data_IF_807717838656
#
_entry.id   IF_807717838656
#
_cell.length_a   1.000
_cell.length_b   1.000
_cell.length_c   1.000
_cell.angle_alpha   90.00
_cell.angle_beta   90.00
_cell.angle_gamma   90.00
#
_symmetry.space_group_name_H-M   'P 1'
#
loop_
_entity.id
_entity.type
_entity.pdbx_description
1 polymer ?
#
# COMPACT_ATOMS: atom_id res chain seq x y z
N UNK A 1 -14.34 1.16 -5.33
CA UNK A 1 -12.83 0.94 -6.09
C UNK A 1 -12.73 1.42 -7.66
N UNK A 2 -11.96 1.84 -7.47
CA UNK A 2 -11.30 1.80 -9.70
C UNK A 2 -10.39 1.21 -10.09
N UNK A 3 -10.37 1.11 -10.96
CA UNK A 3 -9.25 0.36 -11.84
C UNK A 3 -9.08 2.05 -12.68
N UNK A 4 -7.87 1.90 -12.91
CA UNK A 4 -7.27 2.96 -13.82
C UNK A 4 -6.05 2.84 -14.42
N UNK A 5 -6.08 3.47 -15.45
CA UNK A 5 -4.22 3.68 -16.11
C UNK A 5 -3.55 4.61 -15.10
N UNK A 6 -2.52 4.62 -14.94
CA UNK A 6 -1.74 5.50 -13.86
C UNK A 6 -0.96 5.98 -15.02
N UNK A 7 -0.95 5.84 -15.94
CA UNK A 7 -0.07 7.17 -17.16
C UNK A 7 -1.40 8.00 -18.01
N UNK A 8 -2.45 7.30 -17.80
CA UNK A 8 -3.58 8.70 -18.44
C UNK A 8 -4.10 8.90 -17.29
N UNK A 9 -4.00 8.90 -16.02
CA UNK A 9 -4.02 9.48 -15.00
C UNK A 9 -2.94 11.01 -14.75
N UNK A 10 -2.03 10.56 -14.68
CA UNK A 10 -1.33 11.48 -14.73
C UNK A 10 -1.01 12.23 -15.22
N UNK A 11 -1.14 12.33 -17.24
CA UNK A 11 -1.81 13.21 -17.88
C UNK A 11 -2.45 14.00 -17.79
N UNK A 12 -3.44 13.20 -17.44
CA UNK A 12 -5.27 14.16 -16.98
C UNK A 12 -4.96 14.96 -15.75
N UNK A 13 -3.90 14.83 -14.65
CA UNK A 13 -3.91 15.35 -13.65
C UNK A 13 -2.57 16.58 -13.82
N UNK A 14 -2.01 16.12 -14.97
CA UNK A 14 -0.83 17.63 -15.15
C UNK A 14 -1.54 18.42 -16.09
N UNK A 15 -2.57 18.16 -17.03
CA UNK A 15 -3.19 18.94 -17.96
C UNK A 15 -4.01 19.53 -17.08
N UNK A 16 -4.54 19.65 -15.83
CA UNK A 16 -5.64 20.03 -14.99
C UNK A 16 -4.85 20.48 -14.43
N UNK A 17 -4.02 20.34 -13.56
CA UNK A 17 -2.66 21.14 -12.56
C UNK A 17 -2.56 22.56 -13.48
N UNK A 18 -2.08 22.30 -14.59
CA UNK A 18 -1.54 23.26 -15.35
C UNK A 18 -2.62 24.88 -15.92
N UNK A 19 -3.91 23.82 -16.24
CA UNK A 19 -4.73 24.97 -16.55
C UNK A 19 -5.02 25.78 -15.41
N UNK A 20 -4.48 25.73 -13.85
CA UNK A 20 -4.92 26.06 -12.98
C UNK A 20 -3.59 26.94 -12.41
N UNK A 21 -2.75 26.92 -13.41
CA UNK A 21 -1.35 28.06 -13.38
C UNK A 21 -0.19 27.46 -12.37
N UNK A 22 -0.03 25.69 -12.56
CA UNK A 22 1.05 25.09 -11.90
C UNK A 22 2.03 24.64 -13.10
N UNK A 23 2.83 25.54 -12.81
CA UNK A 23 4.21 25.43 -14.21
C UNK A 23 4.84 23.83 -14.02
N UNK A 24 4.85 23.31 -15.31
CA UNK A 24 4.90 21.96 -15.51
C UNK A 24 6.35 22.17 -16.82
N UNK A 25 7.78 21.81 -16.07
CA UNK A 25 9.09 21.82 -16.59
C UNK A 25 9.32 20.68 -16.93
N UNK A 26 9.90 20.45 -18.18
CA UNK A 26 10.67 19.26 -18.14
C UNK A 26 12.43 19.38 -18.40
N UNK A 27 12.59 19.25 -17.08
CA UNK A 27 13.80 19.92 -16.51
C UNK A 27 14.63 18.11 -15.81
N UNK A 28 15.89 18.46 -16.04
CA UNK A 28 16.63 17.14 -15.53
C UNK A 28 17.65 17.60 -14.35
N UNK A 29 17.01 18.07 -12.81
CA UNK A 29 17.31 18.10 -11.75
C UNK A 29 18.86 16.92 -11.92
N UNK A 30 20.42 18.14 -11.78
CA UNK A 30 21.31 17.10 -11.34
C UNK A 30 21.82 17.46 -10.00
N UNK A 31 21.75 18.19 -9.63
CA UNK A 31 22.24 18.06 -8.05
C UNK A 31 20.92 19.59 -6.95
N UNK A 32 21.31 18.97 -6.22
CA UNK A 32 20.65 20.10 -4.71
C UNK A 32 21.37 20.86 -4.28
N UNK A 33 21.26 22.18 -3.96
CA UNK A 33 21.72 23.68 -3.46
C UNK A 33 21.68 23.55 -2.34
N UNK A 34 22.43 23.07 -0.83
CA UNK A 34 21.66 23.27 0.40
C UNK A 34 22.01 24.83 1.01
N UNK A 35 20.29 25.02 1.82
CA UNK A 35 20.92 26.49 2.09
C UNK A 35 21.40 25.98 3.88
N UNK A 36 21.30 26.90 4.50
CA UNK A 36 21.37 26.83 6.03
C UNK A 36 20.40 25.90 6.78
N UNK A 37 20.60 25.24 7.82
CA UNK A 37 19.75 24.30 8.74
C UNK A 37 18.89 23.35 8.26
N UNK A 38 19.76 22.48 6.97
CA UNK A 38 19.56 21.69 6.58
C UNK A 38 18.18 22.14 5.78
N UNK A 39 18.19 23.14 5.08
CA UNK A 39 16.91 23.33 3.92
C UNK A 39 17.64 23.10 3.12
N UNK A 40 16.92 22.73 1.61
CA UNK A 40 17.02 23.25 0.29
C UNK A 40 16.99 24.62 0.12
N UNK A 41 18.15 25.14 -0.46
CA UNK A 41 17.82 26.53 -1.20
C UNK A 41 17.51 26.24 -2.81
N UNK A 42 17.72 25.51 -3.49
CA UNK A 42 17.40 25.60 -4.62
C UNK A 42 17.58 23.49 -5.55
N UNK A 43 16.96 23.75 -6.71
CA UNK A 43 17.29 22.99 -7.69
C UNK A 43 18.30 22.66 -8.76
N UNK A 44 19.29 22.48 -8.96
CA UNK A 44 20.38 22.51 -10.10
C UNK A 44 19.65 21.86 -11.32
N UNK A 45 19.62 22.10 -12.54
CA UNK A 45 19.21 21.82 -13.71
C UNK A 45 20.65 21.19 -14.69
N UNK A 46 20.74 20.47 -15.35
CA UNK A 46 21.52 20.25 -16.77
C UNK A 46 21.76 21.40 -17.42
N UNK A 47 20.20 22.20 -17.84
CA UNK A 47 20.62 23.68 -18.60
C UNK A 47 20.77 24.72 -18.00
N UNK A 48 21.59 24.17 -17.03
CA UNK A 48 21.82 25.80 -15.92
C UNK A 48 20.59 26.67 -14.91
N UNK A 49 19.46 25.72 -15.45
CA UNK A 49 18.49 26.20 -14.85
C UNK A 49 18.60 26.05 -13.17
N UNK A 50 18.23 27.30 -12.13
CA UNK A 50 18.36 27.08 -10.84
C UNK A 50 16.64 27.46 -10.72
N UNK A 51 16.36 26.27 -9.76
CA UNK A 51 14.64 26.54 -9.01
C UNK A 51 14.27 26.43 -7.79
N UNK A 52 14.29 27.79 -7.09
CA UNK A 52 13.65 28.16 -5.83
C UNK A 52 12.35 28.18 -5.51
N UNK A 53 12.43 27.49 -4.20
CA UNK A 53 11.24 27.66 -3.00
C UNK A 53 11.12 27.56 -2.00
N UNK A 54 10.24 27.84 -1.23
CA UNK A 54 9.95 27.81 0.25
C UNK A 54 9.51 26.38 0.50
N UNK A 55 9.42 25.21 -0.02
CA UNK A 55 9.20 24.17 0.22
C UNK A 55 8.94 23.38 -1.12
N UNK A 56 9.89 22.23 -1.39
CA UNK A 56 10.11 21.37 -1.73
C UNK A 56 9.09 19.82 -1.99
N UNK A 57 8.81 19.33 -2.60
CA UNK A 57 8.50 17.72 -2.84
C UNK A 57 9.28 16.74 -3.02
N UNK A 58 9.95 16.03 -2.46
CA UNK A 58 10.43 14.84 -3.16
C UNK A 58 9.94 13.97 -3.83
N UNK A 59 9.17 13.55 -4.99
CA UNK A 59 8.80 12.57 -5.97
C UNK A 59 9.67 11.70 -6.35
N UNK A 60 10.98 11.70 -6.63
CA UNK A 60 11.82 11.39 -7.12
C UNK A 60 12.02 9.99 -7.03
N UNK A 61 10.83 8.81 -6.66
CA UNK A 61 10.90 7.45 -6.64
C UNK A 61 12.07 7.08 -5.53
N UNK A 62 12.21 5.87 -5.58
CA UNK A 62 12.98 4.81 -4.70
C UNK A 62 14.37 5.68 -4.67
N UNK A 63 14.72 6.29 -5.57
CA UNK A 63 16.41 7.13 -5.43
C UNK A 63 16.54 8.28 -4.46
N UNK A 64 15.15 8.89 -3.59
CA UNK A 64 14.87 9.79 -2.68
C UNK A 64 15.61 10.70 -2.60
N UNK A 65 16.11 11.89 -3.86
CA UNK A 65 17.03 12.64 -4.28
C UNK A 65 17.59 13.57 -3.07
N UNK A 66 16.21 14.17 -2.69
CA UNK A 66 16.45 15.04 -1.52
C UNK A 66 16.15 14.52 -0.45
N UNK A 67 14.96 13.88 0.08
CA UNK A 67 15.17 13.35 1.43
C UNK A 67 16.44 12.85 1.75
N UNK A 68 16.56 11.72 1.00
CA UNK A 68 17.56 10.71 1.80
C UNK A 68 19.03 10.97 1.55
N UNK A 69 19.21 11.43 -0.30
CA UNK A 69 20.19 11.33 -0.43
C UNK A 69 21.31 12.76 0.16
N UNK A 70 19.98 13.93 -0.10
CA UNK A 70 20.67 15.31 0.74
C UNK A 70 20.76 15.54 1.66
N UNK A 71 19.81 15.44 2.30
CA UNK A 71 18.77 15.61 3.56
C UNK A 71 19.25 14.71 4.58
N UNK A 72 20.11 13.05 4.20
CA UNK A 72 20.17 12.34 5.08
C UNK A 72 19.08 11.69 5.71
N UNK A 73 17.78 12.18 5.59
CA UNK A 73 16.78 11.15 5.84
C UNK A 73 17.43 9.61 6.59
N UNK A 74 17.42 9.03 7.68
CA UNK A 74 17.28 6.86 7.68
C UNK A 74 16.03 6.65 6.97
N UNK A 75 16.12 5.32 6.47
CA UNK A 75 15.12 4.41 5.82
C UNK A 75 15.10 3.54 6.76
N UNK A 76 13.89 3.07 7.13
CA UNK A 76 13.72 2.21 8.46
C UNK A 76 12.52 0.73 7.42
N UNK A 77 13.84 -0.40 6.93
CA UNK A 77 13.30 -0.89 6.42
C UNK A 77 12.41 -1.81 7.18
N UNK A 78 11.08 -2.88 6.72
CA UNK A 78 10.41 -3.77 6.77
C UNK A 78 10.51 -5.42 6.54
N UNK A 79 11.96 -5.31 5.93
CA UNK A 79 12.11 -7.03 5.37
C UNK A 79 11.96 -7.69 6.32
N UNK A 80 12.47 -7.99 7.84
CA UNK A 80 12.54 -8.58 9.08
C UNK A 80 11.14 -8.92 8.94
N UNK A 81 10.14 -8.35 8.47
CA UNK A 81 7.96 -8.65 8.87
C UNK A 81 7.77 -8.71 7.44
N UNK A 82 8.39 -8.26 5.95
CA UNK A 82 7.89 -8.48 4.89
C UNK A 82 8.79 -8.94 4.03
N UNK A 83 8.69 -10.29 3.73
CA UNK A 83 9.77 -10.88 2.95
C UNK A 83 10.38 -10.23 1.34
N UNK A 84 8.56 -9.99 0.67
CA UNK A 84 8.90 -9.45 -0.93
C UNK A 84 9.10 -8.19 -0.88
N UNK A 85 10.38 -8.85 -1.90
CA UNK A 85 11.26 -7.61 -1.98
C UNK A 85 11.40 -7.34 -4.14
N UNK A 86 10.61 -8.40 -4.67
CA UNK A 86 10.27 -7.92 -6.35
C UNK A 86 9.21 -8.07 -6.17
N UNK A 87 8.91 -7.98 -7.52
CA UNK A 87 7.88 -7.61 -8.46
C UNK A 87 8.10 -8.25 -10.33
N UNK A 88 7.56 -9.17 -10.35
CA UNK A 88 7.27 -9.19 -12.09
C UNK A 88 6.17 -8.80 -12.98
N UNK A 89 6.60 -7.96 -13.42
CA UNK A 89 5.25 -7.17 -14.31
C UNK A 89 5.17 -7.97 -15.67
N UNK A 90 4.28 -8.14 -16.06
CA UNK A 90 3.75 -8.45 -17.25
C UNK A 90 2.49 -8.22 -17.91
N UNK A 91 2.01 -7.22 -18.50
CA UNK A 91 0.47 -7.16 -19.02
C UNK A 91 0.26 -8.15 -19.89
N UNK A 92 -1.37 -8.25 -20.83
CA UNK A 92 -1.58 -9.30 -20.67
C UNK A 92 -3.09 -8.73 -21.82
N UNK A 93 -3.27 -8.87 -22.93
CA UNK A 93 -4.67 -8.74 -23.63
C UNK A 93 -6.09 -9.09 -22.71
N UNK A 94 -6.76 -8.21 -23.29
CA UNK A 94 -8.39 -8.27 -22.47
C UNK A 94 -8.73 -10.22 -22.76
N UNK A 95 -9.37 -10.50 -21.98
CA UNK A 95 -10.18 -11.72 -22.41
C UNK A 95 -11.36 -11.40 -22.67
N UNK A 96 -12.18 -11.62 -22.98
CA UNK A 96 -13.70 -11.54 -23.71
C UNK A 96 -14.74 -11.29 -22.46
N UNK A 97 -13.80 -11.83 -20.95
CA UNK A 97 -14.96 -12.02 -19.73
C UNK A 97 -14.15 -11.14 -19.01
N UNK A 98 -14.32 -9.78 -18.96
CA UNK A 98 -14.19 -8.79 -17.99
C UNK A 98 -14.82 -8.81 -16.59
N UNK A 99 -14.10 -9.05 -15.65
CA UNK A 99 -13.90 -8.89 -13.97
C UNK A 99 -14.34 -7.74 -13.94
N UNK A 100 -14.94 -6.87 -12.75
CA UNK A 100 -15.12 -5.64 -12.51
C UNK A 100 -14.22 -5.61 -11.17
N UNK A 101 -13.14 -6.94 -10.77
CA UNK A 101 -12.69 -6.94 -9.62
C UNK A 101 -11.20 -6.46 -9.61
N UNK A 102 -10.53 -6.89 -8.84
CA UNK A 102 -9.09 -7.33 -8.83
C UNK A 102 -8.86 -8.65 -8.47
N UNK A 103 -8.20 -9.69 -8.98
CA UNK A 103 -7.82 -10.66 -8.35
C UNK A 103 -6.63 -10.47 -8.06
N UNK A 104 -6.19 -11.79 -6.42
CA UNK A 104 -5.26 -11.81 -5.68
C UNK A 104 -5.10 -12.80 -5.44
N UNK A 105 -4.03 -13.39 -6.10
CA UNK A 105 -3.84 -15.38 -6.27
C UNK A 105 -2.16 -14.99 -5.50
N UNK A 106 -2.41 -16.48 -4.52
CA UNK A 106 -1.48 -17.10 -3.84
C UNK A 106 -0.56 -17.67 -4.56
N UNK A 107 0.33 -16.99 -4.55
CA UNK A 107 1.74 -17.93 -5.80
C UNK A 107 2.62 -18.65 -4.96
N UNK A 108 3.73 -19.71 -5.56
CA UNK A 108 4.60 -20.66 -4.96
C UNK A 108 5.58 -20.02 -3.82
N UNK A 109 5.79 -18.81 -4.12
CA UNK A 109 6.86 -17.82 -3.11
C UNK A 109 6.43 -16.19 -2.72
N UNK A 110 4.66 -15.68 -2.52
CA UNK A 110 4.43 -14.53 -2.74
C UNK A 110 3.07 -14.67 -3.58
N UNK A 111 2.41 -13.63 -4.43
CA UNK A 111 1.09 -13.65 -4.91
C UNK A 111 1.13 -12.66 -6.37
N UNK A 112 -0.02 -12.82 -6.76
CA UNK A 112 0.01 -12.09 -8.39
C UNK A 112 -1.55 -11.59 -7.99
N UNK A 113 -0.93 -10.76 -8.54
CA UNK A 113 -2.83 -9.41 -8.93
C UNK A 113 -3.11 -9.52 -10.60
N UNK A 114 -3.76 -9.35 -10.65
CA UNK A 114 -4.89 -9.48 -12.10
C UNK A 114 -5.76 -8.39 -11.96
N UNK A 115 -5.05 -7.11 -12.70
CA UNK A 115 -6.26 -5.98 -12.56
C UNK A 115 -6.83 -5.37 -14.26
N UNK A 116 -7.59 -5.89 -14.64
CA UNK A 116 -8.21 -5.51 -15.72
C UNK A 116 -8.60 -3.97 -16.05
N UNK A 117 -8.06 -3.56 -17.04
CA UNK A 117 -8.34 -2.34 -17.93
C UNK A 117 -9.21 -2.13 -18.87
N UNK A 118 -9.43 -1.31 -19.48
CA UNK A 118 -10.59 -1.14 -20.78
C UNK A 118 -9.40 -1.61 -21.67
N UNK A 119 -8.44 -1.44 -21.39
CA UNK A 119 -7.38 -1.86 -22.33
C UNK A 119 -6.36 -3.26 -22.64
N UNK A 120 -6.53 -3.25 -21.62
CA UNK A 120 -5.21 -4.87 -20.89
C UNK A 120 -5.73 -5.19 -19.76
N UNK A 121 -5.62 -6.50 -19.32
CA UNK A 121 -4.84 -6.66 -17.97
C UNK A 121 -3.71 -6.56 -17.52
N UNK A 122 -3.95 -5.68 -16.20
CA UNK A 122 -2.05 -5.78 -15.27
C UNK A 122 -2.29 -6.68 -14.48
N UNK A 123 -1.01 -7.59 -14.95
CA UNK A 123 -0.89 -8.68 -14.40
C UNK A 123 0.60 -8.25 -13.51
N UNK A 124 0.71 -8.70 -12.52
CA UNK A 124 2.26 -8.89 -11.85
C UNK A 124 2.17 -9.66 -10.46
N UNK A 125 3.45 -10.75 -10.20
CA UNK A 125 3.86 -11.31 -9.17
C UNK A 125 5.01 -10.64 -8.39
N UNK A 126 4.51 -10.27 -7.14
CA UNK A 126 4.96 -10.01 -6.02
C UNK A 126 5.58 -11.39 -4.85
N UNK A 127 7.16 -11.29 -5.22
CA UNK A 127 7.56 -12.38 -4.46
C UNK A 127 8.81 -11.80 -3.69
N UNK A 128 9.45 -13.23 -2.83
CA UNK A 128 10.62 -12.71 -2.20
C UNK A 128 11.68 -13.94 -2.94
N UNK A 129 12.53 -12.66 -3.12
CA UNK A 129 14.18 -13.14 -4.11
C UNK A 129 14.86 -14.25 -3.36
N UNK A 130 14.47 -14.11 -1.91
CA UNK A 130 15.25 -15.68 -1.27
C UNK A 130 14.64 -16.77 -1.30
N UNK A 131 13.21 -17.09 -2.22
CA UNK A 131 12.63 -18.17 -2.27
C UNK A 131 12.43 -18.87 -3.55
N UNK A 132 12.77 -17.64 -4.41
CA UNK A 132 12.26 -17.85 -5.81
C UNK A 132 13.29 -16.90 -6.69
N UNK A 133 14.13 -17.12 -7.83
CA UNK A 133 14.88 -16.69 -8.46
C UNK A 133 14.06 -15.58 -9.10
N UNK A 134 14.37 -14.44 -10.09
CA UNK A 134 13.96 -13.51 -11.21
C UNK A 134 12.91 -14.21 -12.67
N UNK A 135 14.01 -15.48 -12.81
CA UNK A 135 13.67 -16.26 -13.90
C UNK A 135 12.53 -17.20 -13.60
N UNK A 136 12.82 -17.91 -12.42
CA UNK A 136 11.76 -19.07 -11.97
C UNK A 136 9.88 -18.19 -11.62
N UNK A 137 10.43 -16.68 -11.18
CA UNK A 137 8.89 -16.23 -10.85
C UNK A 137 8.48 -15.80 -12.32
N UNK A 138 9.71 -15.35 -13.09
CA UNK A 138 8.65 -15.33 -14.07
C UNK A 138 8.18 -16.12 -15.30
N UNK A 139 8.88 -17.22 -15.16
CA UNK A 139 8.27 -18.18 -15.72
C UNK A 139 6.91 -18.29 -14.69
N UNK A 140 6.43 -18.67 -13.57
CA UNK A 140 5.57 -19.18 -12.72
C UNK A 140 4.35 -18.18 -13.17
N UNK A 141 4.82 -16.46 -12.98
CA UNK A 141 3.37 -16.10 -13.97
C UNK A 141 3.14 -16.05 -15.56
N UNK A 142 4.08 -16.19 -16.19
CA UNK A 142 3.80 -16.89 -17.78
C UNK A 142 3.00 -18.07 -17.66
N UNK A 143 3.09 -18.71 -16.97
CA UNK A 143 2.35 -20.12 -16.83
C UNK A 143 1.13 -19.60 -16.47
N UNK A 144 0.77 -19.29 -15.01
CA UNK A 144 -0.69 -18.56 -14.44
C UNK A 144 -1.11 -18.05 -15.23
N UNK A 145 -0.78 -17.07 -16.45
CA UNK A 145 -1.76 -16.11 -17.44
C UNK A 145 -1.81 -16.42 -18.71
N UNK A 146 -1.23 -17.70 -19.22
CA UNK A 146 -1.10 -18.55 -20.24
C UNK A 146 -0.30 -17.67 -21.39
N UNK A 147 0.82 -16.90 -20.78
CA UNK A 147 2.08 -16.12 -21.80
C UNK A 147 3.09 -16.99 -21.97
N UNK A 148 3.00 -18.13 -22.68
CA UNK A 148 4.66 -18.21 -22.01
C UNK A 148 5.78 -17.52 -23.19
N UNK A 149 4.87 -17.49 -24.12
CA UNK A 149 5.68 -17.08 -25.14
C UNK A 149 6.15 -15.72 -25.84
N UNK A 150 5.07 -14.95 -25.02
CA UNK A 150 4.38 -13.41 -25.39
C UNK A 150 4.70 -12.95 -24.78
N UNK A 151 4.80 -11.39 -25.08
CA UNK A 151 5.38 -9.73 -23.91
C UNK A 151 6.98 -9.57 -23.44
N UNK A 152 6.76 -8.76 -23.34
CA UNK A 152 8.04 -8.11 -22.14
C UNK A 152 7.70 -8.15 -20.66
N UNK A 153 8.48 -8.34 -19.94
CA UNK A 153 8.52 -9.20 -18.69
C UNK A 153 9.08 -7.70 -18.12
N UNK A 154 8.43 -7.54 -17.07
CA UNK A 154 9.93 -6.74 -16.27
C UNK A 154 10.14 -6.67 -15.15
N UNK A 155 11.28 -6.76 -14.65
CA UNK A 155 11.55 -7.06 -13.24
C UNK A 155 11.48 -5.70 -12.71
N UNK A 156 10.86 -5.89 -11.22
CA UNK A 156 10.97 -4.73 -10.16
C UNK A 156 11.80 -5.14 -8.91
N UNK A 157 13.22 -4.34 -8.34
CA UNK A 157 12.99 -4.34 -7.07
C UNK A 157 12.30 -3.72 -6.07
N UNK A 158 11.72 -3.80 -5.07
CA UNK A 158 10.92 -3.18 -3.99
C UNK A 158 11.90 -2.95 -2.80
N UNK A 159 11.75 -1.79 -2.54
CA UNK A 159 12.29 -1.33 -1.22
C UNK A 159 11.36 -0.76 -0.29
N UNK A 160 11.21 -2.13 0.29
CA UNK A 160 9.71 -1.66 1.38
C UNK A 160 10.36 -1.41 3.12
N UNK A 161 9.15 -0.79 3.47
CA UNK A 161 10.24 0.24 4.39
C UNK A 161 9.24 2.05 4.20
N UNK A 162 9.96 2.71 5.23
CA UNK A 162 9.61 3.82 4.99
C UNK A 162 10.87 5.06 5.72
N UNK A 163 11.19 6.27 5.46
CA UNK A 163 11.95 7.00 5.34
C UNK A 163 11.61 7.61 7.26
N UNK A 164 12.06 8.03 7.93
CA UNK A 164 11.89 8.22 9.38
C UNK A 164 10.70 9.67 9.55
N UNK A 165 11.67 10.10 8.81
CA UNK A 165 10.82 11.48 8.45
C UNK A 165 10.24 12.37 7.54
N UNK A 166 9.24 12.05 7.34
CA UNK A 166 8.30 12.34 5.77
C UNK A 166 8.89 13.94 5.40
N UNK A 167 8.72 14.35 6.73
CA UNK A 167 9.11 16.10 6.99
C UNK A 167 10.55 16.59 7.21
N UNK A 168 11.03 16.74 6.30
CA UNK A 168 12.97 17.36 7.40
C UNK A 168 13.19 18.77 6.37
N UNK A 169 13.84 20.26 7.46
CA UNK A 169 13.87 21.32 6.39
C UNK A 169 12.70 21.43 6.15
N UNK A 170 12.64 22.33 4.78
CA UNK A 170 11.79 22.41 3.92
C UNK A 170 11.34 21.13 3.05
N UNK A 171 11.54 20.40 3.19
CA UNK A 171 11.52 19.16 2.08
C UNK A 171 10.59 18.09 2.88
N UNK A 172 9.22 18.32 1.94
CA UNK A 172 8.35 16.70 1.97
C UNK A 172 8.71 15.53 1.27
N UNK A 173 8.42 14.67 1.46
CA UNK A 173 8.80 13.31 0.69
C UNK A 173 7.75 12.57 0.35
N UNK A 174 7.02 12.20 -0.81
CA UNK A 174 6.40 11.65 -1.17
C UNK A 174 6.29 10.66 -2.16
N UNK A 175 5.16 9.32 -2.03
CA UNK A 175 4.80 8.61 -2.97
C UNK A 175 6.42 7.56 -2.47
N UNK A 176 7.08 7.05 -3.33
CA UNK A 176 8.51 5.88 -3.43
C UNK A 176 9.57 6.47 -2.50
N UNK A 177 9.41 8.51 -2.84
CA UNK A 177 10.89 8.84 -1.88
C UNK A 177 10.35 8.65 -0.38
N UNK A 178 9.38 9.03 0.13
CA UNK A 178 8.77 8.54 1.71
C UNK A 178 8.70 6.97 1.96
N UNK A 179 8.02 6.24 1.44
CA UNK A 179 8.31 4.87 1.50
C UNK A 179 7.68 4.08 0.39
N UNK A 180 7.53 2.27 0.83
CA UNK A 180 6.88 1.54 -0.16
C UNK A 180 6.45 0.34 0.81
N UNK A 181 5.20 -0.18 0.88
CA UNK A 181 4.72 -1.47 0.76
C UNK A 181 4.00 -2.27 0.25
N UNK A 182 3.85 -3.06 0.03
CA UNK A 182 3.32 -4.05 -1.48
C UNK A 182 1.71 -3.86 -1.34
N UNK A 183 1.52 -3.43 -2.77
CA UNK A 183 0.46 -3.46 -2.70
C UNK A 183 -1.05 -4.21 -2.68
N UNK A 184 -0.43 -5.37 -1.47
CA UNK A 184 -1.74 -6.12 -1.34
C UNK A 184 -3.25 -6.05 -0.95
N UNK A 185 -3.43 -4.48 -0.34
CA UNK A 185 -4.16 -3.79 -0.12
C UNK A 185 -4.57 -2.25 -0.61
N UNK A 186 -3.47 -2.16 -1.86
CA UNK A 186 -3.54 -1.27 -2.65
C UNK A 186 -3.82 0.14 -1.67
N UNK A 187 -2.99 0.31 -0.96
CA UNK A 187 -2.90 1.39 0.04
C UNK A 187 -1.79 2.57 -0.43
N UNK A 188 -1.02 2.24 -1.72
CA UNK A 188 0.04 3.13 -1.82
C UNK A 188 -0.37 4.70 -2.30
N UNK A 189 -1.36 5.26 -3.05
CA UNK A 189 -1.92 6.22 -3.43
C UNK A 189 -2.78 6.70 -2.16
N UNK A 190 -3.36 6.02 -1.30
CA UNK A 190 -4.35 6.65 -0.03
C UNK A 190 -2.97 6.91 0.55
N UNK A 191 -1.92 6.42 0.87
CA UNK A 191 -0.42 6.77 1.73
C UNK A 191 -0.17 8.48 1.39
N UNK A 192 -0.35 8.96 -0.08
CA UNK A 192 0.09 9.92 -0.77
C UNK A 192 -0.81 10.94 -0.78
N UNK A 193 -2.21 10.75 -1.21
CA UNK A 193 -2.90 11.74 -0.45
C UNK A 193 -3.48 12.27 0.43
N UNK A 194 -3.31 11.30 1.76
CA UNK A 194 -3.11 11.53 2.95
C UNK A 194 -1.64 12.02 3.28
N UNK A 195 -0.53 12.04 3.05
CA UNK A 195 0.77 13.04 2.96
C UNK A 195 0.59 14.22 2.66
N UNK A 196 -0.13 14.30 1.03
CA UNK A 196 -0.68 15.51 0.88
C UNK A 196 -1.12 16.49 1.85
N UNK A 197 -2.79 15.97 2.23
CA UNK A 197 -3.55 16.71 2.61
C UNK A 197 -2.89 16.49 4.21
N UNK A 198 -2.54 15.80 4.83
CA UNK A 198 -1.85 15.99 6.56
C UNK A 198 -0.66 17.42 6.61
N UNK A 199 0.20 17.09 5.81
CA UNK A 199 0.97 17.83 5.18
C UNK A 199 0.48 19.57 5.00
N UNK A 200 -0.61 19.84 4.17
CA UNK A 200 -0.82 21.20 4.02
C UNK A 200 -1.79 21.61 5.53
N UNK A 201 -2.32 20.84 5.87
CA UNK A 201 -3.40 20.92 7.29
C UNK A 201 -1.83 21.00 8.41
N UNK A 202 -0.92 20.55 8.38
CA UNK A 202 0.05 20.84 9.85
C UNK A 202 0.56 22.06 9.46
N UNK A 203 1.26 22.04 7.81
CA UNK A 203 1.81 23.44 7.21
C UNK A 203 0.82 24.45 7.96
N UNK A 204 -0.48 24.84 7.34
CA UNK A 204 -1.08 25.85 7.20
C UNK A 204 -1.62 26.26 8.74
N UNK A 205 -2.17 25.09 9.68
CA UNK A 205 -1.94 25.43 11.34
C UNK A 205 -0.44 25.75 11.90
N UNK A 206 0.50 25.07 11.56
CA UNK A 206 1.48 25.97 11.63
C UNK A 206 2.31 27.26 11.68
N UNK A 207 1.12 28.10 11.08
CA UNK A 207 1.35 29.27 10.52
C UNK A 207 2.67 29.08 9.32
N UNK A 208 2.33 28.27 8.27
CA UNK A 208 3.35 28.21 7.60
C UNK A 208 4.78 28.10 7.78
N UNK A 209 4.74 27.52 8.59
CA UNK A 209 5.79 27.05 9.18
C UNK A 209 6.05 25.66 9.74
N UNK A 210 7.65 25.57 10.59
CA UNK A 210 7.46 23.98 10.99
C UNK A 210 7.28 23.36 12.44
N UNK A 211 6.39 24.44 12.85
CA UNK A 211 5.43 23.65 14.53
C UNK A 211 5.03 23.02 14.57
N UNK A 212 4.23 22.25 13.35
CA UNK A 212 3.43 20.55 13.65
C UNK A 212 4.81 19.86 12.85
N UNK A 213 5.98 19.69 12.60
CA UNK A 213 5.87 19.07 11.69
C UNK A 213 6.86 17.84 12.51
N UNK A 214 6.96 17.62 13.81
CA UNK A 214 6.89 16.39 14.66
C UNK A 214 6.05 15.53 14.53
N UNK A 215 4.69 16.40 14.97
CA UNK A 215 3.39 15.79 14.86
C UNK A 215 3.13 15.32 13.28
N UNK A 216 3.34 15.99 12.56
CA UNK A 216 2.83 15.08 11.49
C UNK A 216 4.02 13.97 10.98
N UNK A 217 5.43 14.08 11.07
CA UNK A 217 5.73 13.31 10.97
C UNK A 217 5.31 11.58 11.88
N UNK A 218 5.21 11.45 12.94
CA UNK A 218 4.65 10.84 14.00
C UNK A 218 3.72 10.07 13.36
N UNK A 219 2.31 10.77 12.62
CA UNK A 219 0.93 10.87 12.29
C UNK A 219 1.17 9.81 11.04
N UNK A 220 2.85 9.79 10.41
CA UNK A 220 2.75 9.42 8.76
C UNK A 220 3.19 8.05 8.99
N UNK A 221 4.13 7.93 10.00
CA UNK A 221 5.00 6.86 10.79
C UNK A 221 3.75 6.23 11.01
N UNK A 222 2.62 6.56 12.01
CA UNK A 222 1.77 5.70 12.09
C UNK A 222 1.09 4.73 11.33
N UNK A 223 0.72 5.61 10.33
CA UNK A 223 -0.08 5.28 8.99
C UNK A 223 0.86 4.12 8.16
N UNK A 224 2.24 4.26 7.81
CA UNK A 224 2.88 3.41 7.99
C UNK A 224 3.17 2.26 8.30
N UNK A 225 3.16 2.18 9.51
CA UNK A 225 2.85 1.11 10.75
C UNK A 225 2.09 0.13 10.48
N UNK A 226 0.83 1.03 10.76
CA UNK A 226 -0.75 -0.01 10.89
C UNK A 226 -0.98 -0.54 9.37
N UNK A 227 -0.46 0.35 8.30
CA UNK A 227 -0.43 -0.34 7.20
C UNK A 227 0.43 -1.92 6.73
N UNK A 228 2.02 -1.87 7.05
CA UNK A 228 2.80 -2.55 7.54
C UNK A 228 1.93 -4.04 8.39
N UNK A 229 1.38 -3.64 9.88
CA UNK A 229 0.93 -4.53 10.49
C UNK A 229 -0.49 -5.94 9.67
N UNK A 230 -0.93 -4.97 9.09
CA UNK A 230 -2.35 -5.20 8.42
C UNK A 230 -1.82 -6.46 7.94
N UNK A 231 -0.42 -6.10 6.44
CA UNK A 231 -0.27 -6.66 5.40
C UNK A 231 0.57 -7.72 6.06
N UNK A 232 1.33 -7.81 7.66
CA UNK A 232 1.74 -8.73 7.70
C UNK A 232 1.01 -9.49 8.64
N UNK A 233 -0.22 -9.39 9.04
CA UNK A 233 -1.41 -10.34 9.88
C UNK A 233 -1.62 -11.16 8.09
N UNK A 234 -1.63 -10.74 7.03
CA UNK A 234 -1.96 -11.56 6.14
C UNK A 234 -1.50 -12.79 5.89
N UNK A 235 -0.02 -12.43 5.96
CA UNK A 235 1.14 -13.39 5.96
C UNK A 235 0.85 -14.32 7.11
N UNK A 236 1.08 -13.90 8.44
CA UNK A 236 0.72 -14.60 9.51
C UNK A 236 -0.19 -15.13 10.21
N UNK A 237 -1.15 -15.11 9.37
CA UNK A 237 -2.45 -15.83 9.69
C UNK A 237 -2.81 -16.86 8.41
N UNK A 238 -1.83 -17.11 7.66
CA UNK A 238 -2.34 -18.09 6.11
C UNK A 238 -2.00 -19.64 6.27
N UNK A 239 -2.53 -20.08 5.81
CA UNK A 239 -2.53 -21.64 6.51
C UNK A 239 -2.19 -22.36 5.44
N UNK A 240 -1.52 -22.02 4.44
CA UNK A 240 -0.27 -22.52 3.64
C UNK A 240 0.56 -23.75 4.19
N UNK A 241 0.70 -23.91 3.85
CA UNK A 241 2.12 -24.91 4.22
C UNK A 241 2.81 -25.80 3.23
N UNK A 242 2.48 -25.70 1.88
CA UNK A 242 3.07 -26.06 0.32
C UNK A 242 4.75 -25.87 -0.02
N UNK A 243 4.64 -24.65 0.27
CA UNK A 243 5.84 -24.13 0.13
C UNK A 243 6.61 -23.64 1.34
N UNK A 244 8.20 -23.12 1.30
CA UNK A 244 8.81 -22.98 2.36
C UNK A 244 8.60 -21.50 2.73
N UNK A 245 8.30 -20.66 1.99
CA UNK A 245 7.87 -19.43 1.89
C UNK A 245 6.84 -19.19 2.73
N UNK A 246 5.49 -19.63 2.25
CA UNK A 246 4.46 -19.65 3.26
C UNK A 246 4.21 -20.23 4.76
N UNK A 247 5.35 -21.22 4.93
CA UNK A 247 5.63 -21.86 6.52
C UNK A 247 6.59 -20.86 7.14
N UNK A 248 7.34 -20.51 6.56
CA UNK A 248 8.06 -19.11 7.36
C UNK A 248 7.11 -18.26 7.58
N UNK A 249 6.54 -17.51 6.87
CA UNK A 249 5.31 -16.32 6.97
C UNK A 249 4.71 -16.73 8.02
N UNK A 250 4.27 -18.40 7.76
CA UNK A 250 2.94 -18.12 9.44
C UNK A 250 3.70 -18.33 10.37
N UNK A 251 5.46 -18.62 10.41
CA UNK A 251 6.07 -18.75 11.88
C UNK A 251 6.95 -17.48 12.05
N UNK A 252 6.85 -16.41 11.45
CA UNK A 252 7.97 -15.11 11.12
C UNK A 252 6.98 -14.09 13.01
N UNK A 253 7.85 -14.43 13.63
CA UNK A 253 7.71 -13.63 14.92
C UNK A 253 8.19 -12.56 15.36
N UNK A 254 8.45 -11.64 13.70
CA UNK A 254 9.08 -10.42 14.16
C UNK A 254 8.01 -9.81 13.63
N UNK A 255 6.94 -9.32 15.04
CA UNK A 255 5.53 -8.79 14.97
C UNK A 255 5.88 -7.15 15.70
N UNK A 256 5.27 -6.55 15.43
CA UNK A 256 4.88 -5.08 16.27
C UNK A 256 4.12 -5.52 17.35
N UNK A 257 4.39 -4.54 18.34
CA UNK A 257 3.28 -5.08 20.28
C UNK A 257 1.80 -4.41 19.25
N UNK A 258 1.56 -3.38 18.53
CA UNK A 258 0.29 -3.84 17.85
C UNK A 258 0.13 -4.98 17.63
N UNK A 259 0.47 -4.96 16.28
CA UNK A 259 -0.07 -6.54 15.92
C UNK A 259 -0.28 -7.47 16.94
N UNK A 260 0.65 -7.94 17.85
CA UNK A 260 0.69 -9.11 18.89
C UNK A 260 -0.72 -8.43 19.58
N UNK A 261 -0.71 -7.10 20.04
CA UNK A 261 -2.15 -7.11 20.65
C UNK A 261 -3.26 -7.56 20.34
N UNK A 262 -3.30 -6.90 18.31
CA UNK A 262 -4.60 -7.38 17.91
C UNK A 262 -4.86 -9.08 17.87
N UNK A 263 -3.74 -9.85 17.94
CA UNK A 263 -3.90 -11.03 17.66
C UNK A 263 -4.56 -11.70 19.03
N UNK A 264 -3.73 -11.17 20.07
CA UNK A 264 -4.13 -11.39 21.77
C UNK A 264 -5.42 -11.27 21.78
N UNK A 265 -6.34 -9.96 21.75
CA UNK A 265 -7.42 -9.76 21.55
C UNK A 265 -8.07 -10.87 20.72
N UNK A 266 -7.91 -10.73 19.50
CA UNK A 266 -9.17 -11.61 19.05
C UNK A 266 -8.96 -13.12 19.54
N UNK A 267 -7.94 -13.75 20.17
CA UNK A 267 -8.38 -14.86 20.73
C UNK A 267 -8.32 -14.78 22.57
N UNK A 268 -8.30 -13.82 22.72
CA UNK A 268 -8.87 -13.42 24.57
C UNK A 268 -10.63 -13.02 24.46
N UNK A 269 -11.16 -12.59 22.90
CA UNK A 269 -12.09 -12.10 23.29
C UNK A 269 -12.56 -10.44 23.88
N UNK A 270 -11.55 -9.78 23.53
CA UNK A 270 -11.24 -8.59 23.69
C UNK A 270 -12.38 -7.92 22.47
N UNK A 271 -12.51 -6.61 22.91
CA UNK A 271 -13.48 -5.93 21.88
C UNK A 271 -11.92 -5.65 21.43
N UNK A 272 -12.32 -5.83 19.61
CA UNK A 272 -10.82 -5.09 19.51
C UNK A 272 -11.16 -4.13 18.66
N UNK A 273 -12.36 -3.37 18.75
CA UNK A 273 -12.48 -1.68 18.51
C UNK A 273 -11.54 -1.12 19.71
N UNK A 274 -12.07 -1.47 20.66
CA UNK A 274 -10.87 -0.36 21.69
C UNK A 274 -9.96 -1.06 21.72
N UNK A 275 -9.45 -2.25 21.43
CA UNK A 275 -7.53 -2.45 21.30
C UNK A 275 -7.13 -1.30 20.17
N UNK A 276 -7.90 -1.35 19.20
CA UNK A 276 -7.44 -0.86 17.69
C UNK A 276 -7.78 0.12 18.39
N UNK A 277 -8.50 1.51 18.77
CA UNK A 277 -8.02 3.05 19.23
C UNK A 277 -7.04 3.31 20.42
N UNK A 278 -6.92 2.05 21.35
CA UNK A 278 -6.33 2.36 22.26
C UNK A 278 -4.76 2.36 21.71
N UNK A 279 -4.46 1.29 20.79
CA UNK A 279 -3.05 1.28 20.34
C UNK A 279 -2.19 2.38 18.91
N UNK A 280 -3.84 3.16 18.85
CA UNK A 280 -3.59 4.01 17.55
C UNK A 280 -3.94 5.53 18.14
N UNK A 281 -4.12 5.96 19.48
CA UNK A 281 -4.51 6.82 19.58
C UNK A 281 -5.57 7.65 19.24
N UNK A 282 -7.02 6.60 18.87
CA UNK A 282 -8.05 6.65 18.36
C UNK A 282 -8.67 6.69 16.89
N UNK A 283 -7.13 6.58 16.25
CA UNK A 283 -7.14 7.15 14.70
C UNK A 283 -6.49 5.96 14.16
N UNK A 284 -6.92 4.30 14.10
CA UNK A 284 -6.11 3.40 13.59
C UNK A 284 -6.77 3.60 12.19
N UNK A 285 -5.41 2.86 11.20
CA UNK A 285 -5.64 3.06 9.80
C UNK A 285 -6.63 2.08 9.52
N UNK A 286 -6.50 1.20 9.74
CA UNK A 286 -8.00 -0.15 9.27
C UNK A 286 -8.69 -0.06 10.50
N UNK A 287 -10.09 -0.18 9.90
CA UNK A 287 -11.55 -0.61 10.89
C UNK A 287 -11.60 -1.50 11.84
N UNK A 288 -12.23 -2.00 12.88
CA UNK A 288 -12.15 -3.54 13.44
C UNK A 288 -12.36 -4.00 12.67
N UNK A 289 -13.68 -3.83 11.72
CA UNK A 289 -14.06 -4.60 10.65
C UNK A 289 -13.29 -5.38 10.10
N UNK A 290 -12.75 -4.18 9.54
CA UNK A 290 -11.12 -5.03 8.54
C UNK A 290 -10.50 -6.46 9.50
N UNK A 291 -10.32 -6.14 10.83
CA UNK A 291 -9.61 -6.88 11.69
C UNK A 291 -10.65 -8.27 11.45
N UNK A 292 -11.83 -7.60 11.72
CA UNK A 292 -12.48 -9.35 12.21
C UNK A 292 -12.70 -9.93 10.99
N UNK A 293 -12.56 -9.19 9.56
CA UNK A 293 -12.98 -9.71 8.19
C UNK A 293 -11.72 -10.67 8.16
N UNK A 294 -10.42 -10.39 8.27
CA UNK A 294 -9.19 -10.85 8.39
C UNK A 294 -9.06 -12.23 9.00
N UNK A 295 -9.42 -11.93 10.13
CA UNK A 295 -8.90 -13.46 11.04
C UNK A 295 -9.87 -14.05 10.58
N UNK A 296 -11.16 -13.75 10.64
CA UNK A 296 -12.76 -14.72 10.05
C UNK A 296 -12.10 -15.72 8.42
N UNK A 297 -11.73 -14.43 7.39
CA UNK A 297 -11.36 -15.37 6.22
C UNK A 297 -10.40 -15.75 6.26
N UNK A 298 -9.34 -15.78 7.63
CA UNK A 298 -8.23 -16.71 7.42
C UNK A 298 -8.89 -17.93 8.11
N UNK A 299 -10.21 -18.12 8.61
CA UNK A 299 -10.41 -19.10 9.30
C UNK A 299 -9.44 -19.28 11.24
N UNK A 300 -9.17 -18.21 11.41
CA UNK A 300 -8.74 -17.78 12.67
C UNK A 300 -9.18 -17.89 13.79
N UNK A 301 -10.27 -18.98 14.48
CA UNK A 301 -10.95 -18.84 15.51
C UNK A 301 -10.25 -19.20 16.84
N UNK A 302 -10.32 -19.22 17.81
CA UNK A 302 -10.03 -19.42 19.31
C UNK A 302 -10.61 -21.15 19.74
N UNK A 303 -9.96 -21.58 19.60
CA UNK A 303 -10.57 -22.95 19.80
C UNK A 303 -11.76 -23.22 20.61
N UNK A 304 -12.28 -22.36 21.83
CA UNK A 304 -13.38 -23.02 22.48
C UNK A 304 -14.43 -22.08 20.97
N UNK A 305 -14.24 -21.29 20.09
CA UNK A 305 -15.18 -21.12 19.37
C UNK A 305 -15.94 -22.20 18.35
N UNK A 306 -15.43 -23.21 17.88
CA UNK A 306 -15.65 -24.34 17.86
C UNK A 306 -16.68 -24.76 18.60
N UNK A 307 -16.90 -24.82 19.58
CA UNK A 307 -17.67 -25.86 20.44
C UNK A 307 -18.56 -24.93 21.21
N UNK A 308 -19.12 -23.56 20.83
CA UNK A 308 -19.47 -22.55 21.21
C UNK A 308 -21.39 -23.01 20.43
N UNK A 309 -22.48 -23.66 20.88
CA UNK A 309 -23.40 -23.96 20.60
C UNK A 309 -24.10 -22.61 19.45
N UNK A 310 -24.27 -22.68 18.40
CA UNK A 310 -24.78 -21.66 17.26
C UNK A 310 -26.05 -20.81 18.32
N UNK A 311 -25.83 -19.63 18.71
CA UNK A 311 -26.43 -18.68 19.25
C UNK A 311 -27.71 -18.88 19.19
N UNK A 312 -29.00 -19.08 20.23
CA UNK A 312 -30.55 -18.81 19.43
C UNK A 312 -30.71 -17.49 19.36
N UNK A 313 -31.98 -17.36 17.81
CA UNK A 313 -32.90 -16.23 17.86
C UNK A 313 -32.50 -14.53 17.33
N UNK A 314 -31.66 -14.14 18.49
CA UNK A 314 -30.95 -12.86 18.67
C UNK A 314 -29.97 -13.04 17.09
N UNK A 315 -28.82 -13.82 16.54
CA UNK A 315 -27.47 -13.83 15.84
C UNK A 315 -28.49 -13.99 14.20
N UNK A 316 -29.57 -14.80 14.46
CA UNK A 316 -29.79 -15.05 13.35
C UNK A 316 -30.73 -14.10 13.25
N UNK A 317 -31.09 -13.42 13.89
CA UNK A 317 -32.08 -12.13 13.23
C UNK A 317 -31.15 -10.79 12.95
N UNK A 318 -29.96 -10.99 13.25
CA UNK A 318 -28.86 -10.33 12.91
C UNK A 318 -28.19 -10.33 11.48
N UNK A 319 -27.93 -11.37 11.71
CA UNK A 319 -27.59 -12.22 9.91
C UNK A 319 -28.62 -11.62 9.13
N UNK A 320 -30.21 -12.25 9.04
CA UNK A 320 -30.99 -12.19 8.21
C UNK A 320 -31.17 -10.49 8.19
N UNK A 321 -31.04 -9.66 9.17
CA UNK A 321 -31.08 -8.39 8.48
C UNK A 321 -29.79 -7.91 8.10
N UNK A 322 -28.36 -8.46 8.42
CA UNK A 322 -27.38 -8.06 7.57
C UNK A 322 -27.44 -8.56 6.22
N UNK A 323 -27.82 -10.16 5.39
CA UNK A 323 -28.28 -10.98 4.35
C UNK A 323 -29.33 -9.50 3.63
N UNK A 324 -30.24 -8.75 4.05
CA UNK A 324 -31.57 -8.24 3.77
C UNK A 324 -31.01 -6.76 3.43
N UNK A 325 -30.18 -6.65 4.19
CA UNK A 325 -29.43 -5.27 3.88
C UNK A 325 -27.83 -5.12 2.38
N UNK A 326 -27.26 -6.33 2.64
CA UNK A 326 -26.53 -6.08 1.29
C UNK A 326 -27.00 -7.24 0.54
N UNK A 327 -28.61 -7.71 0.15
CA UNK A 327 -29.85 -7.91 -0.96
C UNK A 327 -30.19 -6.54 -1.27
N UNK A 328 -30.53 -5.61 -0.52
CA UNK A 328 -31.09 -4.58 -1.35
C UNK A 328 -29.64 -3.59 -1.52
N UNK A 329 -29.05 -3.43 -0.68
CA UNK A 329 -27.48 -2.77 -1.57
C UNK A 329 -27.35 -3.24 -2.99
N UNK A 330 -27.35 -4.58 -2.81
CA UNK A 330 -27.23 -5.13 -4.79
C UNK A 330 -27.89 -4.61 -5.56
N UNK A 331 -29.16 -4.18 -5.36
CA UNK A 331 -30.63 -3.71 -6.20
C UNK A 331 -29.71 -2.14 -6.72
N UNK A 332 -29.16 -1.43 -6.15
CA UNK A 332 -28.31 -0.44 -6.40
C UNK A 332 -27.66 -0.35 -7.46
N UNK A 333 -27.33 -1.66 -7.63
CA UNK A 333 -26.23 -1.44 -8.55
C UNK A 333 -26.42 -2.45 -10.01
N UNK A 334 -25.97 -1.92 -10.92
CA UNK A 334 -26.41 -2.46 -12.01
C UNK A 334 -25.66 -4.17 -12.73
N UNK A 335 -26.53 -4.72 -13.24
CA UNK A 335 -25.93 -6.15 -13.54
C UNK A 335 -24.59 -5.75 -14.44
N UNK A 336 -23.46 -6.11 -14.10
CA UNK A 336 -22.43 -5.95 -15.06
C UNK A 336 -22.75 -6.69 -16.04
N UNK A 337 -22.64 -6.04 -17.64
CA UNK A 337 -23.15 -6.35 -18.85
C UNK A 337 -21.46 -6.82 -19.31
N UNK A 338 -21.18 -8.02 -19.93
CA UNK A 338 -19.57 -7.72 -20.28
C UNK A 338 -19.39 -6.16 -21.32
N UNK A 339 -18.54 -5.93 -21.84
CA UNK A 339 -18.32 -4.46 -22.83
C UNK A 339 -18.57 -5.60 -24.10
N UNK A 340 -19.77 -5.20 -24.57
CA UNK A 340 -19.90 -5.42 -26.34
C UNK A 340 -18.84 -4.95 -26.91
N UNK A 341 -18.41 -6.24 -27.97
CA UNK A 341 -17.35 -5.88 -28.46
C UNK A 341 -17.20 -4.66 -29.68
#
# INVERSE_FOLDING_TARGET
>A
GYHFDAHKLGQFLRDWATERGVLHRLLKATDVEQGTQAEIAALLCEDGTRIEGDIFVDCSGFRSVIAQQTLGAQFIPFGENLFNDRAVVLPSRHSTRFKPQTDSIAMRAGWRWSIPLTTRVGNGYVYSSKYVSDEDAEAELREAIGMQDEGEARILEMRVGRIAETWTGNCLAAGLSQGFIEPLEATALHIVIATALDFADAYEKGGYGSGHRDMFNQRIAAKYEGIRDYIVAHYRLNQRSDTQYWRDNAANDALSDNLKGMITAWFTHEDLREVNLRQHDGNPHYASMSWHALFAGYGTFPPEAKTVPTPTGLVTAEVDHTRRTLSACATNFLRYAPLSD
#
